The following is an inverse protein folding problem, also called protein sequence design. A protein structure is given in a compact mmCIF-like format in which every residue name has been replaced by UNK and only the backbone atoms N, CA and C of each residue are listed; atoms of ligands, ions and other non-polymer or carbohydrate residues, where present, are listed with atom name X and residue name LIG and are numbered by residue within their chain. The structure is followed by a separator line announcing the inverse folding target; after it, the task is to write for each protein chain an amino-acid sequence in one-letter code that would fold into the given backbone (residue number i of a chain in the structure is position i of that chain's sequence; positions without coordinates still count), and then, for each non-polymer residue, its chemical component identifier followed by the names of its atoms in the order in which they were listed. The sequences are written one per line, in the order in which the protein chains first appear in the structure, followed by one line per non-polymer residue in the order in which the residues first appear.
data_IF_411754817303
#
_entry.id   IF_411754817303
#
_cell.length_a   1.000
_cell.length_b   1.000
_cell.length_c   1.000
_cell.angle_alpha   90.00
_cell.angle_beta   90.00
_cell.angle_gamma   90.00
#
_symmetry.space_group_name_H-M   'P 1'
#
loop_
_entity.id
_entity.type
_entity.pdbx_description
1 polymer ?
#
# COMPACT_ATOMS: atom_id res chain seq x y z
N UNK A 1 72.91 1.34 24.63
CA UNK A 1 71.53 1.23 24.32
C UNK A 1 71.02 1.91 23.07
N UNK A 2 70.18 0.84 22.87
CA UNK A 2 69.15 1.48 21.35
C UNK A 2 67.89 1.70 21.73
N UNK A 3 67.38 2.98 21.24
CA UNK A 3 65.91 3.21 21.59
C UNK A 3 65.39 2.37 20.05
N UNK A 4 64.61 1.75 20.49
CA UNK A 4 63.30 1.01 19.47
C UNK A 4 62.36 1.93 19.39
N UNK A 5 62.34 2.61 18.23
CA UNK A 5 60.88 3.24 17.55
C UNK A 5 60.16 2.59 17.31
N UNK A 6 58.73 2.30 18.03
CA UNK A 6 57.87 1.53 17.79
C UNK A 6 57.12 2.77 16.33
N UNK A 7 56.66 2.54 15.66
CA UNK A 7 55.48 2.75 14.30
C UNK A 7 54.84 2.47 14.81
N UNK A 8 53.37 3.36 14.82
CA UNK A 8 51.96 2.83 15.01
C UNK A 8 51.64 3.37 13.46
N UNK A 9 51.56 2.35 13.00
CA UNK A 9 50.12 1.98 11.81
C UNK A 9 49.08 1.75 12.52
N UNK A 10 48.59 3.24 12.31
CA UNK A 10 46.48 3.50 12.49
C UNK A 10 46.34 3.24 11.01
N UNK A 11 46.11 2.12 10.85
CA UNK A 11 45.41 1.94 9.45
C UNK A 11 43.41 2.50 9.71
N UNK A 12 43.60 3.51 9.04
CA UNK A 12 42.29 4.01 9.15
C UNK A 12 41.61 3.02 8.20
N UNK A 13 40.38 2.20 8.86
CA UNK A 13 39.16 1.53 7.94
C UNK A 13 38.53 2.73 7.50
N UNK A 14 38.41 3.26 6.19
CA UNK A 14 37.25 3.55 5.63
C UNK A 14 35.55 2.79 5.56
N UNK A 15 34.96 2.94 6.39
CA UNK A 15 33.88 2.71 5.95
C UNK A 15 32.68 3.36 5.14
N UNK A 16 33.32 2.19 3.75
CA UNK A 16 32.35 2.65 2.48
C UNK A 16 30.95 2.62 3.16
N UNK A 17 30.18 3.12 3.79
CA UNK A 17 28.57 3.05 3.58
C UNK A 17 28.15 3.35 1.92
N UNK A 18 27.99 2.16 1.65
CA UNK A 18 26.98 1.66 0.32
C UNK A 18 25.45 1.85 1.29
N UNK A 19 25.21 3.38 0.77
CA UNK A 19 24.30 3.45 0.21
C UNK A 19 23.43 3.25 -0.90
N UNK A 20 23.17 1.37 -0.30
CA UNK A 20 22.47 1.19 -1.04
C UNK A 20 21.07 1.71 -1.10
N UNK A 21 21.50 2.26 -3.02
CA UNK A 21 20.34 2.82 -3.53
C UNK A 21 18.79 1.52 -3.09
N UNK A 22 17.66 1.98 -2.76
CA UNK A 22 16.80 0.45 -2.91
C UNK A 22 16.43 0.89 -4.02
N UNK A 23 17.04 0.36 -4.90
CA UNK A 23 16.82 0.41 -6.22
C UNK A 23 15.78 -0.67 -6.29
N UNK A 24 15.05 0.31 -7.08
CA UNK A 24 13.53 -0.47 -7.62
C UNK A 24 13.38 -1.74 -7.99
N UNK A 25 12.52 -2.18 -7.13
CA UNK A 25 11.88 -3.55 -6.88
C UNK A 25 11.15 -3.84 -8.52
N UNK A 26 11.55 -2.55 -9.15
CA UNK A 26 10.81 -2.94 -10.65
C UNK A 26 11.78 -2.40 -11.46
N UNK A 27 12.73 -3.04 -12.52
CA UNK A 27 13.17 -2.75 -13.40
C UNK A 27 12.79 -1.23 -14.37
N UNK A 28 11.92 -1.07 -14.70
CA UNK A 28 11.13 -0.27 -15.53
C UNK A 28 10.18 0.80 -14.70
N UNK A 29 9.77 1.94 -14.98
CA UNK A 29 8.51 2.61 -14.69
C UNK A 29 7.17 2.02 -14.66
N UNK A 30 7.36 1.74 -16.22
CA UNK A 30 6.13 0.94 -16.70
C UNK A 30 5.89 -0.31 -15.81
N UNK A 31 6.42 -1.03 -15.25
CA UNK A 31 6.48 -2.36 -14.82
C UNK A 31 5.63 -1.92 -13.50
N UNK A 32 6.37 -0.73 -12.56
CA UNK A 32 6.05 -0.33 -11.95
C UNK A 32 4.18 0.37 -11.47
N UNK A 33 4.31 0.80 -12.42
CA UNK A 33 2.77 1.62 -12.80
C UNK A 33 1.77 0.18 -13.08
N UNK A 34 2.31 -1.07 -13.78
CA UNK A 34 1.47 -2.06 -13.90
C UNK A 34 0.98 -2.71 -13.16
N UNK A 35 1.80 -2.94 -11.86
CA UNK A 35 2.01 -3.70 -10.82
C UNK A 35 1.13 -3.31 -10.06
N UNK A 36 0.83 -1.42 -9.66
CA UNK A 36 -0.32 -1.03 -8.60
C UNK A 36 -1.15 -1.27 -9.48
N UNK A 37 -1.32 -1.04 -10.78
CA UNK A 37 -2.76 -0.96 -11.64
C UNK A 37 -3.66 -2.12 -11.40
N UNK A 38 -2.71 -3.36 -11.22
CA UNK A 38 -3.04 -4.67 -11.51
C UNK A 38 -3.38 -4.84 -9.82
N UNK A 39 -2.46 -4.34 -9.08
CA UNK A 39 -3.64 -4.73 -7.48
C UNK A 39 -4.80 -3.99 -7.61
N UNK A 40 -4.57 -3.28 -7.49
CA UNK A 40 -5.90 -1.88 -6.97
C UNK A 40 -7.55 -2.74 -8.30
N UNK A 41 -6.87 -3.46 -9.47
CA UNK A 41 -8.13 -3.97 -9.96
C UNK A 41 -8.22 -5.04 -9.48
N UNK A 42 -7.63 -5.95 -8.73
CA UNK A 42 -7.75 -7.16 -7.79
C UNK A 42 -8.82 -6.15 -6.76
N UNK A 43 -8.46 -5.62 -6.24
CA UNK A 43 -9.05 -5.11 -4.64
C UNK A 43 -10.37 -4.44 -5.48
N UNK A 44 -10.33 -3.62 -6.39
CA UNK A 44 -11.73 -3.26 -6.42
C UNK A 44 -12.80 -4.13 -7.04
N UNK A 45 -12.14 -5.19 -7.10
CA UNK A 45 -13.10 -6.58 -8.32
C UNK A 45 -13.47 -7.16 -7.10
N UNK A 46 -12.97 -7.60 -5.69
CA UNK A 46 -13.26 -8.25 -4.50
C UNK A 46 -14.30 -7.11 -3.67
N UNK A 47 -13.52 -6.06 -3.71
CA UNK A 47 -14.34 -4.48 -2.73
C UNK A 47 -15.86 -4.48 -3.59
N UNK A 48 -15.72 -4.62 -4.77
CA UNK A 48 -16.92 -4.29 -5.07
C UNK A 48 -18.29 -5.53 -5.34
N UNK A 49 -17.52 -6.61 -5.22
CA UNK A 49 -18.71 -8.08 -4.63
C UNK A 49 -19.66 -7.28 -3.21
N UNK A 50 -18.35 -7.08 -2.21
CA UNK A 50 -18.75 -6.55 -0.93
C UNK A 50 -19.98 -5.22 -0.92
N UNK A 51 -19.48 -4.68 -1.77
CA UNK A 51 -20.55 -3.12 -2.59
C UNK A 51 -21.90 -3.95 -3.09
N UNK A 52 -21.83 -4.97 -3.69
CA UNK A 52 -23.30 -5.35 -4.26
C UNK A 52 -24.16 -5.83 -2.80
N UNK A 53 -23.54 -6.14 -2.02
CA UNK A 53 -24.04 -6.83 -0.70
C UNK A 53 -24.81 -5.65 0.32
N UNK A 54 -23.94 -4.84 0.36
CA UNK A 54 -24.04 -3.58 0.60
C UNK A 54 -25.59 -2.78 0.34
N UNK A 55 -25.35 -2.71 -0.43
CA UNK A 55 -26.28 -2.35 -1.48
C UNK A 55 -27.54 -2.71 -1.61
N UNK A 56 -28.46 -4.23 -1.18
CA UNK A 56 -29.31 -5.40 -1.16
C UNK A 56 -29.25 -5.48 -2.77
N UNK A 57 -27.91 -5.34 -3.39
CA UNK A 57 -27.53 -6.23 -4.94
C UNK A 57 -27.71 -7.53 -4.99
N UNK A 58 -27.11 -7.92 -4.17
CA UNK A 58 -26.68 -9.52 -3.90
C UNK A 58 -27.17 -9.62 -2.30
N UNK A 59 -27.22 -10.76 -2.22
CA UNK A 59 -27.91 -11.75 -0.94
C UNK A 59 -26.32 -11.97 -0.34
N UNK A 60 -26.27 -11.16 1.32
CA UNK A 60 -25.42 -11.95 2.32
C UNK A 60 -25.52 -13.35 2.30
N UNK A 61 -23.64 -13.61 1.94
CA UNK A 61 -23.04 -14.62 2.57
C UNK A 61 -22.01 -14.46 3.22
N UNK A 62 -21.76 -15.13 4.42
CA UNK A 62 -20.76 -14.93 5.17
C UNK A 62 -19.12 -15.55 4.75
N UNK A 63 -19.38 -16.30 4.67
CA UNK A 63 -17.83 -17.06 3.67
C UNK A 63 -17.49 -15.75 2.64
N UNK A 64 -18.47 -15.72 1.40
CA UNK A 64 -18.42 -15.42 0.71
C UNK A 64 -17.46 -13.61 0.84
N UNK A 65 -18.27 -12.95 1.78
CA UNK A 65 -18.13 -11.87 1.96
C UNK A 65 -16.64 -11.65 3.09
N UNK A 66 -16.47 -12.57 3.82
CA UNK A 66 -15.12 -13.08 4.55
C UNK A 66 -13.53 -13.06 3.45
N UNK A 67 -14.12 -13.89 2.49
CA UNK A 67 -13.15 -14.29 1.27
C UNK A 67 -12.89 -13.25 0.57
N UNK A 68 -13.44 -12.27 0.15
CA UNK A 68 -13.13 -10.77 -0.60
C UNK A 68 -12.54 -9.85 0.35
N UNK A 69 -12.91 -9.76 1.99
CA UNK A 69 -12.33 -9.11 2.27
C UNK A 69 -10.84 -9.31 2.90
N UNK A 70 -10.61 -10.79 2.80
CA UNK A 70 -9.77 -11.39 3.14
C UNK A 70 -8.58 -11.12 2.08
N UNK A 71 -8.97 -10.87 0.77
CA UNK A 71 -8.53 -10.76 -0.58
C UNK A 71 -8.32 -9.24 -0.35
N UNK A 72 -8.82 -8.16 -0.01
CA UNK A 72 -8.72 -6.74 -0.14
C UNK A 72 -7.46 -5.97 1.14
N UNK A 73 -7.55 -7.09 2.09
CA UNK A 73 -6.81 -7.12 3.18
C UNK A 73 -4.87 -7.16 2.95
N UNK A 74 -5.08 -8.55 2.51
CA UNK A 74 -3.89 -9.30 1.43
C UNK A 74 -3.56 -8.21 0.38
N UNK A 75 -4.09 -7.83 0.17
CA UNK A 75 -3.60 -6.67 -0.90
C UNK A 75 -3.32 -5.54 -0.74
N UNK A 76 -3.98 -4.80 0.09
CA UNK A 76 -4.08 -3.92 0.60
C UNK A 76 -2.42 -2.82 0.76
N UNK A 77 -1.61 -3.51 1.11
CA UNK A 77 0.04 -3.06 1.55
C UNK A 77 0.47 -3.10 0.53
N UNK A 78 0.32 -3.92 -0.30
CA UNK A 78 1.21 -3.95 -1.73
C UNK A 78 1.33 -2.96 -2.35
N UNK A 79 0.28 -2.27 -3.16
CA UNK A 79 0.88 -0.94 -4.27
C UNK A 79 1.45 -0.15 -3.66
N UNK A 80 2.21 0.38 -2.55
CA UNK A 80 2.75 1.71 -2.30
C UNK A 80 3.89 1.71 -2.66
N UNK A 81 4.71 0.38 -2.55
CA UNK A 81 6.21 0.27 -3.18
C UNK A 81 6.40 0.68 -4.44
N UNK A 82 5.03 0.86 -5.42
CA UNK A 82 5.39 0.66 -6.39
C UNK A 82 4.99 2.44 -7.41
N UNK A 83 5.19 3.22 -6.07
CA UNK A 83 4.92 4.69 -6.19
C UNK A 83 6.45 5.61 -5.79
N UNK A 84 7.43 4.82 -5.76
CA UNK A 84 8.94 5.11 -5.22
C UNK A 84 9.25 6.21 -6.60
N UNK A 85 10.13 7.26 -6.45
CA UNK A 85 10.93 8.12 -7.24
C UNK A 85 11.34 7.38 -8.72
N UNK A 86 10.90 8.13 -10.20
CA UNK A 86 11.20 7.92 -11.22
C UNK A 86 9.70 6.81 -11.76
N UNK A 87 8.47 6.38 -10.64
CA UNK A 87 7.54 5.49 -11.32
C UNK A 87 6.25 6.40 -11.73
N UNK A 88 6.03 7.97 -12.09
CA UNK A 88 5.43 8.74 -11.74
C UNK A 88 4.55 8.08 -13.67
N UNK A 89 3.12 8.69 -13.89
CA UNK A 89 2.49 7.94 -14.74
C UNK A 89 1.03 7.60 -14.44
N UNK A 90 0.63 6.88 -15.29
CA UNK A 90 -0.51 6.12 -15.08
C UNK A 90 -1.71 7.18 -15.12
N UNK A 91 -2.38 6.43 -13.58
CA UNK A 91 -3.82 7.29 -13.63
C UNK A 91 -3.39 8.23 -11.94
N UNK A 92 -2.08 8.21 -11.60
CA UNK A 92 -1.51 8.76 -10.84
C UNK A 92 -1.56 10.31 -10.49
N UNK A 93 -1.80 10.99 -9.79
CA UNK A 93 -1.44 12.43 -10.23
C UNK A 93 -0.01 12.89 -9.28
N UNK A 94 0.58 14.01 -9.87
CA UNK A 94 1.79 14.44 -9.86
C UNK A 94 1.94 14.94 -7.90
N UNK A 95 0.93 14.89 -7.15
CA UNK A 95 0.88 15.36 -6.05
C UNK A 95 1.07 13.84 -5.20
N UNK A 96 0.97 12.79 -5.67
CA UNK A 96 1.51 11.13 -5.12
C UNK A 96 2.75 11.44 -4.81
N UNK A 97 3.98 12.35 -5.49
CA UNK A 97 4.68 12.89 -5.18
C UNK A 97 5.62 13.51 -5.01
N UNK A 98 4.50 15.22 -5.07
CA UNK A 98 5.00 16.60 -4.53
C UNK A 98 4.33 16.64 -3.27
N UNK A 99 3.47 15.52 -2.57
CA UNK A 99 2.84 15.79 -0.92
C UNK A 99 3.04 14.49 -1.10
N UNK A 100 4.06 13.76 -0.73
CA UNK A 100 4.12 12.03 -0.63
C UNK A 100 3.67 12.26 0.93
N UNK A 101 4.13 12.40 1.74
CA UNK A 101 3.38 12.77 3.41
C UNK A 101 2.09 12.61 3.51
N UNK A 102 1.32 13.50 2.62
CA UNK A 102 -0.17 13.34 2.88
C UNK A 102 -0.25 11.79 1.95
N UNK A 103 0.02 11.22 0.94
CA UNK A 103 0.02 10.08 0.13
C UNK A 103 0.11 9.05 1.25
N UNK A 104 1.24 9.51 1.69
CA UNK A 104 1.59 8.12 2.80
C UNK A 104 0.69 8.41 3.95
N UNK A 105 0.13 9.27 4.45
CA UNK A 105 -1.02 8.79 5.82
C UNK A 105 -2.22 8.37 4.96
N UNK A 106 -3.24 9.12 3.89
CA UNK A 106 -4.01 7.94 2.83
C UNK A 106 -4.04 7.08 3.00
N UNK A 107 -2.49 6.07 2.62
CA UNK A 107 -2.42 5.03 2.52
C UNK A 107 -2.27 4.41 3.69
N UNK A 108 -2.19 4.73 4.63
CA UNK A 108 -2.19 3.86 6.07
C UNK A 108 -3.41 3.93 6.42
N UNK A 109 -3.94 4.92 6.38
CA UNK A 109 -5.39 5.01 6.86
C UNK A 109 -6.62 4.12 5.76
N UNK A 110 -6.14 4.13 4.99
CA UNK A 110 -6.94 2.72 3.89
C UNK A 110 -6.50 1.43 4.24
N UNK A 111 -5.20 1.41 4.79
CA UNK A 111 -4.85 0.10 5.27
C UNK A 111 -5.53 -0.53 6.51
N UNK A 112 -5.77 0.16 7.65
CA UNK A 112 -6.55 0.20 9.02
C UNK A 112 -7.46 0.00 8.57
N UNK A 113 -8.29 0.90 7.59
CA UNK A 113 -9.74 0.92 7.42
C UNK A 113 -9.89 -0.11 6.80
N UNK A 114 -9.56 -1.17 5.70
CA UNK A 114 -9.53 -2.41 5.59
C UNK A 114 -9.49 -3.31 6.30
N UNK A 115 -8.09 -3.24 7.42
CA UNK A 115 -8.17 -4.35 8.08
C UNK A 115 -9.02 -4.63 9.23
N UNK A 116 -10.02 -3.18 9.41
CA UNK A 116 -11.44 -3.35 10.83
C UNK A 116 -12.48 -4.02 9.30
N UNK A 117 -12.22 -3.78 8.23
CA UNK A 117 -13.23 -4.05 7.53
C UNK A 117 -12.99 -5.81 7.63
N UNK A 118 -11.43 -6.10 7.36
CA UNK A 118 -11.71 -7.43 7.13
C UNK A 118 -11.83 -8.37 8.85
N UNK A 119 -11.89 -7.71 9.63
CA UNK A 119 -11.52 -8.13 11.39
C UNK A 119 -13.42 -8.48 11.13
N UNK A 120 -14.22 -7.37 10.43
CA UNK A 120 -15.53 -6.81 10.88
C UNK A 120 -16.41 -8.19 9.93
N UNK A 121 -15.85 -8.66 8.67
CA UNK A 121 -16.29 -9.79 7.62
C UNK A 121 -16.03 -11.10 8.24
N UNK A 122 -15.06 -11.57 9.10
CA UNK A 122 -14.77 -12.47 9.83
C UNK A 122 -15.56 -12.81 10.97
N UNK A 123 -16.45 -12.09 11.47
CA UNK A 123 -17.07 -11.90 12.49
C UNK A 123 -18.98 -12.77 12.04
N UNK A 124 -18.93 -12.08 10.87
CA UNK A 124 -20.33 -12.86 10.36
C UNK A 124 -21.37 -11.86 10.93
N UNK A 125 -20.87 -10.72 11.73
CA UNK A 125 -21.90 -9.35 12.23
C UNK A 125 -22.25 -8.46 10.25
N UNK A 126 -23.30 -8.81 10.11
CA UNK A 126 -23.74 -7.89 9.09
C UNK A 126 -23.74 -6.28 9.04
N UNK A 127 -24.05 -5.88 10.24
CA UNK A 127 -24.30 -4.23 10.74
C UNK A 127 -22.65 -4.05 10.73
N UNK A 128 -21.90 -4.91 11.55
CA UNK A 128 -20.45 -4.18 11.61
C UNK A 128 -19.72 -4.30 10.36
N UNK A 129 -20.25 -5.41 9.35
CA UNK A 129 -19.33 -5.60 8.04
C UNK A 129 -19.82 -3.85 7.50
N UNK A 130 -21.20 -3.70 7.28
CA UNK A 130 -21.68 -2.74 6.43
C UNK A 130 -21.06 -1.24 6.86
N UNK A 131 -20.79 -1.42 8.65
CA UNK A 131 -20.28 0.01 9.13
C UNK A 131 -18.50 -0.02 8.27
N UNK A 132 -18.21 -1.01 8.79
CA UNK A 132 -16.75 -0.90 8.49
C UNK A 132 -16.37 -1.07 6.97
N UNK A 133 -17.64 -1.52 5.98
CA UNK A 133 -17.61 -0.99 4.60
C UNK A 133 -17.14 0.17 4.33
N UNK A 134 -18.09 0.91 4.38
CA UNK A 134 -18.43 2.17 4.61
C UNK A 134 -17.05 2.94 4.77
N UNK A 135 -16.84 2.75 5.94
CA UNK A 135 -15.76 3.44 6.45
C UNK A 135 -14.33 3.29 5.34
N UNK A 136 -14.14 1.80 4.87
CA UNK A 136 -12.81 1.50 4.07
C UNK A 136 -13.53 2.48 2.80
N UNK A 137 -14.61 2.48 2.45
CA UNK A 137 -15.14 3.04 1.09
C UNK A 137 -14.51 4.34 1.01
N UNK A 138 -15.04 5.45 2.61
CA UNK A 138 -14.50 6.61 2.52
C UNK A 138 -13.04 6.71 1.82
N UNK A 139 -11.92 5.59 2.59
CA UNK A 139 -10.74 6.28 2.66
C UNK A 139 -10.28 5.58 1.22
N UNK A 140 -10.56 5.10 0.37
CA UNK A 140 -10.60 4.60 -1.08
C UNK A 140 -10.96 6.29 -1.68
N UNK A 141 -12.33 6.92 -1.58
CA UNK A 141 -12.50 7.51 -2.43
C UNK A 141 -11.86 9.01 -2.10
N UNK A 142 -11.38 9.08 -0.64
CA UNK A 142 -10.70 10.23 -0.54
C UNK A 142 -9.43 10.67 -0.99
N UNK A 143 -8.61 9.21 -1.23
CA UNK A 143 -7.41 9.10 -1.93
C UNK A 143 -7.55 9.45 -3.57
N UNK A 144 -8.81 8.73 -3.85
CA UNK A 144 -8.94 9.10 -5.24
C UNK A 144 -9.01 10.43 -5.76
N UNK A 145 -9.76 11.05 -4.85
CA UNK A 145 -10.23 12.92 -5.03
C UNK A 145 -8.84 13.46 -5.40
N UNK A 146 -7.63 13.17 -4.43
CA UNK A 146 -6.43 14.02 -3.81
C UNK A 146 -5.43 13.72 -4.90
N UNK A 147 -5.44 11.72 -5.47
CA UNK A 147 -4.31 11.57 -6.22
C UNK A 147 -4.45 10.65 -7.44
N UNK A 148 -5.90 10.49 -8.04
CA UNK A 148 -6.21 9.63 -9.10
C UNK A 148 -6.47 10.89 -9.73
N UNK A 149 -6.22 10.97 -11.27
CA UNK A 149 -6.30 11.31 -12.44
C UNK A 149 -8.09 10.83 -12.35
N UNK A 150 -8.58 11.81 -13.01
CA UNK A 150 -10.17 11.86 -13.81
C UNK A 150 -9.81 11.14 -14.73
#
# INVERSE_FOLDING_TARGET
MKLQKLILFTTATTLCISAGSALAQFQKPEDAIKYRQSVFTVMANAFGKMGAVVKGEAPYNKDEVAKNAAIVATLAPLPWQAFGPGTEGGKAQPAVWSDNAKFKAASEKMQLAVADLNKAAQSGDVESFKKSFGAASQTCKGCHDDFKKK
#
